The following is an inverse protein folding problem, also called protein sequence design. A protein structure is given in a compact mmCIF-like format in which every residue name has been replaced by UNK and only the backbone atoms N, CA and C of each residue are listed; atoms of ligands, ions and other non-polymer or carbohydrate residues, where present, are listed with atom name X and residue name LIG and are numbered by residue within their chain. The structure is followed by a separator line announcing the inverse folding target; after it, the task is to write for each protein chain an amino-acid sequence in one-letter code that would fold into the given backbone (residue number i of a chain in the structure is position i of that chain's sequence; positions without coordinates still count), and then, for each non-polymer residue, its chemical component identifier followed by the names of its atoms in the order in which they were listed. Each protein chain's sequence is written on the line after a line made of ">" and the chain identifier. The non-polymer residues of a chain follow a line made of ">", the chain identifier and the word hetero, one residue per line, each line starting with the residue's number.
data_IF_645515155630
#
_entry.id   IF_645515155630
#
_cell.length_a   1.000
_cell.length_b   1.000
_cell.length_c   1.000
_cell.angle_alpha   90.00
_cell.angle_beta   90.00
_cell.angle_gamma   90.00
#
_symmetry.space_group_name_H-M   'P 1'
#
loop_
_entity.id
_entity.type
_entity.pdbx_description
1 polymer ?
#
# COMPACT_ATOMS: atom_id res chain seq x y z
N UNK A 1 46.48 8.25 -18.81
CA UNK A 1 45.61 7.16 -18.03
C UNK A 1 44.90 7.25 -16.69
N UNK A 2 43.58 8.35 -16.89
CA UNK A 2 42.75 8.84 -16.15
C UNK A 2 41.52 9.33 -16.61
N UNK A 3 40.46 7.86 -17.12
CA UNK A 3 39.16 7.97 -18.40
C UNK A 3 38.41 6.75 -17.86
N UNK A 4 38.68 5.69 -17.33
CA UNK A 4 38.11 4.90 -17.04
C UNK A 4 37.90 4.11 -15.64
N UNK A 5 37.65 5.11 -14.84
CA UNK A 5 36.95 4.89 -13.47
C UNK A 5 35.61 5.32 -12.88
N UNK A 6 34.71 5.71 -14.40
CA UNK A 6 33.49 6.47 -14.26
C UNK A 6 32.87 5.44 -14.51
N UNK A 7 32.54 4.45 -15.22
CA UNK A 7 31.91 3.70 -15.80
C UNK A 7 31.02 1.91 -14.51
N UNK A 8 31.90 2.35 -13.62
CA UNK A 8 31.54 1.05 -12.71
C UNK A 8 30.54 1.27 -11.69
N UNK A 9 30.16 2.52 -11.44
CA UNK A 9 29.61 2.81 -10.44
C UNK A 9 27.84 2.97 -10.60
N UNK A 10 27.82 2.40 -11.98
CA UNK A 10 26.55 2.11 -12.19
C UNK A 10 25.25 1.10 -11.73
N UNK A 11 26.43 -0.01 -11.59
CA UNK A 11 25.62 -1.20 -11.81
C UNK A 11 25.74 -1.65 -10.55
N UNK A 12 25.49 -1.26 -8.98
CA UNK A 12 25.36 -1.33 -8.31
C UNK A 12 23.79 -1.15 -7.37
N UNK A 13 23.09 -0.22 -8.33
CA UNK A 13 21.72 0.33 -7.36
C UNK A 13 20.37 -0.65 -8.16
N UNK A 14 20.78 -1.76 -8.26
CA UNK A 14 19.86 -2.68 -9.43
C UNK A 14 19.33 -3.98 -8.38
N UNK A 15 19.91 -4.21 -7.08
CA UNK A 15 20.07 -5.14 -6.44
C UNK A 15 19.33 -4.59 -5.08
N UNK A 16 18.35 -3.77 -4.93
CA UNK A 16 17.83 -3.43 -3.53
C UNK A 16 16.32 -4.89 -3.31
N UNK A 17 17.19 -5.91 -2.83
CA UNK A 17 16.27 -6.88 -2.26
C UNK A 17 15.44 -6.24 -1.19
N UNK A 18 13.69 -6.67 -1.80
CA UNK A 18 12.72 -6.39 -1.16
C UNK A 18 13.10 -6.94 0.27
N UNK A 19 13.77 -6.80 1.33
CA UNK A 19 13.80 -6.55 2.44
C UNK A 19 12.97 -5.03 3.52
N UNK A 20 11.55 -5.47 2.99
CA UNK A 20 10.76 -4.89 3.84
C UNK A 20 11.08 -5.40 5.38
N UNK A 21 11.70 -4.63 6.61
CA UNK A 21 11.46 -5.51 7.84
C UNK A 21 10.36 -5.85 8.59
N UNK A 22 10.22 -6.88 8.66
CA UNK A 22 9.46 -7.84 9.26
C UNK A 22 8.69 -7.72 10.46
N UNK A 23 7.79 -6.36 10.66
CA UNK A 23 6.61 -6.35 11.78
C UNK A 23 5.75 -7.42 11.53
N UNK A 24 5.79 -8.54 12.01
CA UNK A 24 5.07 -9.57 11.53
C UNK A 24 3.56 -9.44 10.84
N UNK A 25 3.51 -9.05 9.94
CA UNK A 25 2.15 -8.34 8.97
C UNK A 25 1.17 -9.21 9.86
N UNK A 26 0.30 -8.38 10.51
CA UNK A 26 -1.55 -8.96 10.90
C UNK A 26 -1.74 -9.96 9.14
N UNK A 27 -2.04 -11.24 9.40
CA UNK A 27 -1.71 -11.58 8.41
C UNK A 27 -3.51 -11.29 7.23
N UNK A 28 -3.34 -10.62 6.39
CA UNK A 28 -4.28 -10.02 5.59
C UNK A 28 -5.39 -11.03 4.95
N UNK A 29 -6.66 -10.50 5.03
CA UNK A 29 -7.72 -11.17 4.35
C UNK A 29 -7.70 -11.65 3.32
N UNK A 30 -7.72 -13.01 3.05
CA UNK A 30 -7.82 -13.83 1.00
C UNK A 30 -7.92 -12.77 0.49
N UNK A 31 -9.12 -12.13 0.10
CA UNK A 31 -10.15 -11.42 -0.32
C UNK A 31 -9.07 -9.94 -0.40
N UNK A 32 -7.97 -9.50 0.33
CA UNK A 32 -7.42 -8.20 0.64
C UNK A 32 -6.14 -9.01 -0.66
N UNK A 33 -5.16 -9.86 -0.95
CA UNK A 33 -4.72 -10.44 -1.67
C UNK A 33 -5.25 -10.39 -3.57
N UNK A 34 -6.40 -11.01 -3.39
CA UNK A 34 -6.85 -11.19 -4.50
C UNK A 34 -6.96 -9.52 -5.57
N UNK A 35 -7.67 -8.87 -4.58
CA UNK A 35 -7.44 -7.24 -4.70
C UNK A 35 -6.45 -6.17 -4.90
N UNK A 36 -5.18 -6.79 -3.77
CA UNK A 36 -3.71 -6.24 -4.19
C UNK A 36 -3.65 -6.52 -5.58
N UNK A 37 -3.53 -8.15 -6.09
CA UNK A 37 -3.41 -8.70 -7.36
C UNK A 37 -4.32 -8.15 -8.64
N UNK A 38 -5.64 -7.73 -8.30
CA UNK A 38 -6.50 -6.93 -9.31
C UNK A 38 -6.09 -5.31 -9.33
N UNK A 39 -5.51 -4.83 -8.40
CA UNK A 39 -5.21 -3.36 -8.97
C UNK A 39 -3.84 -3.46 -9.12
N UNK A 40 -2.98 -4.22 -8.85
CA UNK A 40 -1.15 -4.63 -9.77
C UNK A 40 -1.58 -4.50 -11.11
N UNK A 41 -1.70 -5.79 -11.18
CA UNK A 41 -2.22 -6.16 -12.91
C UNK A 41 -2.95 -4.55 -13.78
N UNK A 42 -3.33 -4.05 -13.53
CA UNK A 42 -3.81 -2.78 -14.50
C UNK A 42 -2.52 -1.97 -14.48
N UNK A 43 -1.67 -1.83 -13.83
CA UNK A 43 -0.45 -0.77 -13.61
C UNK A 43 0.81 -1.42 -14.17
N UNK A 44 0.96 -1.12 -15.16
CA UNK A 44 2.25 -2.25 -15.85
C UNK A 44 3.50 -2.08 -15.37
N UNK A 45 3.62 -1.49 -13.96
CA UNK A 45 4.99 -0.94 -13.34
C UNK A 45 4.40 -2.44 -12.51
N UNK A 46 6.21 -2.73 -11.79
CA UNK A 46 6.73 -2.99 -10.56
C UNK A 46 6.04 -2.72 -9.53
N UNK A 47 4.64 -2.71 -9.08
CA UNK A 47 4.20 -1.42 -7.77
C UNK A 47 4.18 -2.31 -6.77
N UNK A 48 4.74 -3.43 -6.48
CA UNK A 48 5.02 -4.54 -5.46
C UNK A 48 5.72 -3.78 -4.47
N UNK A 49 6.65 -2.89 -4.92
CA UNK A 49 7.82 -2.02 -4.53
C UNK A 49 7.10 -0.45 -3.58
N UNK A 50 5.62 -0.13 -4.00
CA UNK A 50 5.60 1.25 -4.10
C UNK A 50 4.06 1.33 -3.45
N UNK A 51 2.85 0.13 -3.12
CA UNK A 51 1.84 -0.09 -2.53
C UNK A 51 2.15 -0.31 -0.84
N UNK A 52 1.27 -0.08 -0.48
CA UNK A 52 1.00 -0.26 1.23
C UNK A 52 -0.28 -0.62 1.47
N UNK A 53 -0.95 -1.15 2.65
CA UNK A 53 -1.87 -1.74 3.42
C UNK A 53 -1.89 -0.87 4.38
N UNK A 54 -2.21 -0.22 4.73
CA UNK A 54 -2.41 0.48 5.60
C UNK A 54 -3.76 0.22 6.39
N UNK A 55 -3.81 -0.87 7.82
CA UNK A 55 -4.70 -0.95 8.69
C UNK A 55 -5.38 -0.05 9.49
N UNK A 56 -6.70 0.08 9.67
CA UNK A 56 -7.33 0.80 10.85
C UNK A 56 -8.43 0.27 11.47
N UNK A 57 -8.39 0.62 12.95
CA UNK A 57 -9.52 0.50 13.73
C UNK A 57 -10.14 1.61 14.18
N UNK A 58 -11.59 1.28 13.57
CA UNK A 58 -12.85 2.47 13.67
C UNK A 58 -13.81 1.76 14.41
N UNK A 59 -14.76 2.32 15.33
CA UNK A 59 -15.69 1.70 15.83
C UNK A 59 -15.58 -0.17 16.60
N UNK A 60 -15.19 -0.51 16.43
CA UNK A 60 -14.56 -1.65 16.69
C UNK A 60 -14.21 -2.58 15.49
N UNK A 61 -14.45 -2.35 14.59
CA UNK A 61 -14.17 -2.55 12.79
C UNK A 61 -12.77 -2.34 12.36
N UNK A 62 -12.12 -3.35 11.60
CA UNK A 62 -11.33 -2.74 10.62
C UNK A 62 -11.43 -2.58 9.58
N UNK A 63 -10.37 -1.60 8.86
CA UNK A 63 -10.30 -0.80 7.71
C UNK A 63 -9.46 -1.02 6.87
N UNK A 64 -9.43 -1.01 6.04
CA UNK A 64 -8.10 -1.05 4.98
C UNK A 64 -7.70 -0.68 3.42
N UNK A 65 -6.70 0.44 3.70
CA UNK A 65 -6.74 1.22 2.77
C UNK A 65 -5.29 0.97 2.00
N UNK A 66 -5.61 0.23 0.66
CA UNK A 66 -4.74 0.55 -0.11
C UNK A 66 -4.06 1.74 -0.98
N UNK A 67 -3.02 1.83 -0.63
CA UNK A 67 -2.35 3.21 -1.50
C UNK A 67 -1.08 2.79 -2.27
N UNK A 68 -0.95 2.89 -3.25
CA UNK A 68 0.27 3.24 -4.40
C UNK A 68 0.87 4.47 -4.27
N UNK A 69 1.53 4.25 -4.13
CA UNK A 69 2.77 5.46 -3.57
C UNK A 69 2.79 7.26 -4.96
N UNK A 70 2.32 6.15 -5.74
CA UNK A 70 2.00 7.18 -7.14
C UNK A 70 0.69 7.76 -7.08
N UNK A 71 -0.38 6.95 -6.54
CA UNK A 71 -1.92 7.59 -6.60
C UNK A 71 -1.72 9.02 -6.31
N UNK A 72 -2.88 9.91 -6.91
CA UNK A 72 -3.11 11.21 -6.49
C UNK A 72 -4.41 11.47 -5.48
N UNK A 73 -5.06 9.85 -5.33
CA UNK A 73 -6.11 9.16 -4.37
C UNK A 73 -6.01 8.50 -2.79
N UNK A 74 -6.16 9.46 -2.11
CA UNK A 74 -5.82 8.41 -0.49
C UNK A 74 -7.65 7.96 -0.35
N UNK A 75 -7.22 6.99 0.01
CA UNK A 75 -8.86 6.22 0.14
C UNK A 75 -9.55 5.70 -1.04
N UNK A 76 -9.15 5.73 -2.33
CA UNK A 76 -9.54 4.91 -3.50
C UNK A 76 -9.90 4.18 -3.43
N UNK A 77 -9.15 3.30 -3.05
CA UNK A 77 -9.48 1.67 -2.44
C UNK A 77 -9.14 1.20 -0.65
N UNK A 78 -10.31 1.91 -0.24
CA UNK A 78 -10.38 1.40 1.05
C UNK A 78 -11.65 0.68 1.42
N UNK A 79 -11.25 -0.37 2.35
CA UNK A 79 -12.12 -1.53 2.99
C UNK A 79 -12.60 -1.76 3.88
N UNK A 80 -14.00 -2.03 4.10
CA UNK A 80 -14.14 -2.94 5.47
C UNK A 80 -14.01 -4.03 5.37
N UNK A 81 -13.95 -4.87 6.50
CA UNK A 81 -13.63 -6.12 7.47
C UNK A 81 -14.05 -7.26 5.79
N UNK A 82 -15.54 -6.89 5.58
CA UNK A 82 -15.94 -8.21 4.60
C UNK A 82 -15.46 -7.81 2.88
N UNK A 83 -14.24 -6.68 2.68
CA UNK A 83 -13.82 -6.30 1.12
C UNK A 83 -14.78 -4.96 0.54
N UNK A 84 -15.91 -4.95 1.58
CA UNK A 84 -16.43 -3.77 0.93
C UNK A 84 -16.02 -2.14 0.61
N UNK A 85 -16.56 -1.46 -0.04
CA UNK A 85 -16.21 0.13 -0.05
C UNK A 85 -17.09 0.53 0.73
N UNK A 86 -17.08 0.87 1.81
CA UNK A 86 -18.30 1.63 3.08
C UNK A 86 -19.25 2.82 1.94
N UNK A 87 -19.91 3.00 2.45
CA UNK A 87 -20.95 4.00 1.52
C UNK A 87 -20.83 4.85 2.51
N UNK A 88 -19.89 5.86 2.93
CA UNK A 88 -19.88 7.05 3.81
C UNK A 88 -20.27 8.39 2.88
N UNK A 89 -20.85 9.17 3.55
CA UNK A 89 -21.08 10.83 3.72
C UNK A 89 -20.09 10.81 3.75
N UNK A 90 -19.79 12.54 3.92
CA UNK A 90 -18.31 13.03 3.56
C UNK A 90 -18.50 13.56 5.59
N UNK A 91 -19.57 13.48 6.39
CA UNK A 91 -19.59 13.60 7.89
C UNK A 91 -18.77 12.53 8.55
N UNK A 92 -18.99 11.49 7.72
CA UNK A 92 -18.55 10.06 8.55
C UNK A 92 -17.19 9.44 8.51
N UNK A 93 -16.79 10.43 7.22
CA UNK A 93 -15.16 10.13 6.88
C UNK A 93 -14.38 11.33 7.59
N UNK A 94 -15.12 12.50 8.14
CA UNK A 94 -14.69 13.47 8.81
C UNK A 94 -14.56 12.68 10.43
N UNK A 95 -15.67 12.22 10.81
CA UNK A 95 -15.32 11.22 11.98
C UNK A 95 -14.57 10.17 12.36
N UNK A 96 -14.45 9.22 11.25
CA UNK A 96 -13.40 8.43 11.09
C UNK A 96 -11.88 8.78 11.07
N UNK A 97 -11.36 9.40 10.56
CA UNK A 97 -10.40 10.17 9.84
C UNK A 97 -10.19 11.05 11.68
N UNK A 98 -10.96 11.25 12.21
CA UNK A 98 -10.55 11.99 13.35
C UNK A 98 -10.75 10.94 14.80
N UNK A 99 -10.59 9.42 14.47
CA UNK A 99 -11.15 8.52 15.75
C UNK A 99 -10.53 7.34 15.04
N UNK A 100 -10.02 7.03 14.20
CA UNK A 100 -9.35 5.90 14.12
C UNK A 100 -8.28 5.70 14.76
N UNK A 101 -7.80 4.21 14.80
CA UNK A 101 -6.47 3.60 15.84
C UNK A 101 -5.92 2.88 14.34
N UNK A 102 -4.39 3.18 14.58
CA UNK A 102 -3.11 2.48 13.49
C UNK A 102 -3.04 1.62 14.73
#
# INVERSE_FOLDING_TARGET
>A
MKRLFFNILLVVSVLSSCNKDEETPERLPGWMQEKIEEVISVSNMNICEICDVTITEYAGKKYYDLYCGHWSCRYCYFFDEDGNAPQWETADWETYEANKKW
#
